data_IF_835595576389
#
_entry.id   IF_835595576389
#
_cell.length_a   1.000
_cell.length_b   1.000
_cell.length_c   1.000
_cell.angle_alpha   90.00
_cell.angle_beta   90.00
_cell.angle_gamma   90.00
#
_symmetry.space_group_name_H-M   'P 1'
#
loop_
_entity.id
_entity.type
_entity.pdbx_description
1 polymer ?
#
# COMPACT_ATOMS: atom_id res chain seq x y z
N UNK A 1 -6.55 6.37 8.10
CA UNK A 1 -5.78 4.91 7.52
C UNK A 1 -4.73 5.37 8.69
N UNK A 2 -3.71 4.43 9.47
CA UNK A 2 -2.73 4.31 9.88
C UNK A 2 -1.64 4.34 9.09
N UNK A 3 -0.72 4.64 8.72
CA UNK A 3 1.03 4.70 8.32
C UNK A 3 1.60 3.02 8.88
N UNK A 4 1.32 2.47 7.41
CA UNK A 4 1.84 0.85 7.81
C UNK A 4 3.41 0.89 7.23
N UNK A 5 3.75 1.60 6.68
CA UNK A 5 5.13 1.90 6.04
C UNK A 5 5.23 2.97 4.87
N UNK A 6 7.36 3.49 4.87
CA UNK A 6 7.47 4.70 4.33
C UNK A 6 9.02 4.32 3.50
N UNK A 7 8.73 4.28 2.63
CA UNK A 7 10.15 4.37 1.90
C UNK A 7 10.40 5.59 0.86
N UNK A 8 11.26 5.63 0.54
CA UNK A 8 11.50 6.62 -1.03
C UNK A 8 11.08 7.98 -1.43
N UNK A 9 10.06 9.04 -0.30
CA UNK A 9 9.27 9.66 0.01
C UNK A 9 7.64 9.16 -0.13
N UNK A 10 7.64 7.95 -0.30
CA UNK A 10 6.21 7.29 -0.29
C UNK A 10 5.90 7.12 1.26
N UNK A 11 4.52 7.13 1.13
CA UNK A 11 3.99 6.81 2.36
C UNK A 11 2.73 5.78 2.14
N UNK A 12 2.82 4.38 3.11
CA UNK A 12 2.14 3.75 2.83
C UNK A 12 0.86 3.63 3.67
N UNK A 13 -0.11 3.54 3.84
CA UNK A 13 -1.26 3.50 4.60
C UNK A 13 -3.08 2.83 4.42
N UNK A 14 -2.90 1.78 5.60
CA UNK A 14 -3.90 1.08 5.19
C UNK A 14 -5.36 1.01 6.33
N UNK A 15 -6.07 0.81 6.34
CA UNK A 15 -7.40 0.60 7.53
C UNK A 15 -7.54 -0.77 7.31
N UNK A 16 -7.14 -1.48 8.53
CA UNK A 16 -8.07 -3.19 8.28
C UNK A 16 -9.59 -3.55 9.08
N UNK A 17 -10.24 -3.88 7.96
CA UNK A 17 -12.00 -3.35 8.56
C UNK A 17 -12.40 -4.55 7.38
N UNK A 18 -13.66 -3.86 7.03
CA UNK A 18 -14.78 -5.19 6.27
C UNK A 18 -14.93 -4.32 4.61
N UNK A 19 -13.52 -4.31 3.91
CA UNK A 19 -13.34 -3.80 2.84
C UNK A 19 -13.32 -4.50 1.84
N UNK A 20 -14.02 -4.70 1.41
CA UNK A 20 -13.79 -6.11 -0.53
C UNK A 20 -14.04 -5.14 -1.35
N UNK A 21 -12.55 -5.06 -2.47
CA UNK A 21 -11.29 -6.05 -2.44
C UNK A 21 -10.87 -5.19 -0.79
N UNK A 22 -10.12 -5.83 -0.36
CA UNK A 22 -8.56 -5.31 0.12
C UNK A 22 -8.11 -4.73 -0.49
N UNK A 23 -7.31 -3.07 0.08
CA UNK A 23 -6.83 -2.44 -0.41
C UNK A 23 -5.82 -1.73 0.27
N UNK A 24 -4.17 -0.96 -0.39
CA UNK A 24 -3.53 -0.05 0.37
C UNK A 24 -3.81 1.22 0.09
N UNK A 25 -3.94 2.75 0.57
CA UNK A 25 -3.08 3.89 -0.21
C UNK A 25 -1.83 4.11 0.06
N UNK A 26 -1.64 4.71 -0.86
CA UNK A 26 0.13 5.29 -1.17
C UNK A 26 0.02 6.97 -1.31
N UNK A 27 0.78 7.34 -0.95
CA UNK A 27 1.09 9.13 -1.30
C UNK A 27 2.58 8.99 -1.60
N UNK A 28 2.71 10.15 -2.71
CA UNK A 28 3.81 10.57 -3.07
C UNK A 28 4.14 11.81 -3.24
N UNK A 29 4.46 12.93 -2.44
CA UNK A 29 4.29 14.24 -2.46
C UNK A 29 2.85 15.05 -2.75
N UNK A 30 2.65 14.93 -3.89
CA UNK A 30 0.86 15.63 -3.97
C UNK A 30 0.36 13.96 -4.26
N UNK A 31 0.63 13.70 -5.14
CA UNK A 31 -0.16 12.53 -5.92
C UNK A 31 -0.08 11.04 -4.94
N UNK A 32 -1.25 10.48 -5.38
CA UNK A 32 -2.14 9.40 -4.06
C UNK A 32 -2.47 8.65 -5.48
N UNK A 33 -2.29 7.34 -4.61
CA UNK A 33 -3.31 5.72 -5.26
C UNK A 33 -3.70 5.37 -4.55
N UNK A 34 -4.90 4.25 -4.58
CA UNK A 34 -5.30 2.80 -3.90
C UNK A 34 -5.24 1.89 -4.98
N UNK A 35 -4.31 1.17 -4.50
CA UNK A 35 -3.75 -0.59 -5.19
C UNK A 35 -4.81 -1.49 -3.96
N UNK A 36 -5.72 -2.56 -4.79
CA UNK A 36 -5.68 -3.64 -4.73
C UNK A 36 -5.09 -4.50 -4.29
N UNK A 37 -4.66 -4.92 -3.01
CA UNK A 37 -3.36 -5.90 -2.63
C UNK A 37 -3.62 -7.59 -3.22
N UNK A 38 -4.58 -7.91 -3.49
CA UNK A 38 -4.75 -9.44 -4.25
C UNK A 38 -4.36 -9.01 -5.89
N UNK A 39 -4.44 -8.34 -6.61
CA UNK A 39 -3.88 -8.15 -7.82
C UNK A 39 -3.28 -7.00 -7.98
N UNK A 40 -3.02 -6.28 -7.47
CA UNK A 40 -1.89 -4.82 -7.59
C UNK A 40 -2.96 -3.92 -8.27
N UNK A 41 -4.13 -3.91 -9.14
CA UNK A 41 -4.76 -3.31 -9.36
C UNK A 41 -4.66 -1.92 -8.78
N UNK A 42 -4.69 -1.08 -9.91
CA UNK A 42 -5.05 0.39 -8.98
C UNK A 42 -6.79 0.60 -9.24
N UNK A 43 -6.87 0.94 -8.22
CA UNK A 43 -8.86 1.25 -8.07
C UNK A 43 -8.61 2.58 -8.24
N UNK A 44 -8.03 3.64 -7.60
CA UNK A 44 -7.75 5.20 -8.02
C UNK A 44 -6.85 5.73 -7.95
N UNK A 45 -6.53 6.88 -8.68
CA UNK A 45 -5.48 7.34 -8.06
C UNK A 45 -4.52 7.44 -9.44
N UNK A 46 -3.69 8.09 -9.57
CA UNK A 46 -2.44 8.23 -9.97
C UNK A 46 -0.78 8.30 -9.26
N UNK A 47 0.18 7.59 -9.78
CA UNK A 47 1.68 7.57 -9.12
C UNK A 47 2.56 7.92 -10.51
N UNK A 48 3.47 8.68 -10.80
CA UNK A 48 4.44 8.90 -11.70
C UNK A 48 5.21 7.04 -11.85
N UNK A 49 5.38 6.99 -13.31
CA UNK A 49 5.49 5.10 -13.36
C UNK A 49 6.74 4.60 -11.89
N UNK A 50 8.07 5.62 -12.16
CA UNK A 50 8.90 5.22 -10.82
C UNK A 50 8.25 4.83 -9.37
N UNK A 51 7.17 5.79 -9.20
CA UNK A 51 6.49 5.62 -7.58
C UNK A 51 5.78 4.50 -7.46
N UNK A 52 5.35 4.33 -9.31
CA UNK A 52 4.36 3.02 -9.13
C UNK A 52 4.85 1.77 -9.19
N UNK A 53 5.78 1.97 -9.91
CA UNK A 53 6.59 0.65 -9.74
C UNK A 53 7.65 0.16 -8.03
N UNK A 54 8.10 1.10 -7.32
CA UNK A 54 8.48 0.88 -6.34
C UNK A 54 7.15 0.50 -5.22
N UNK A 55 6.19 1.12 -5.36
CA UNK A 55 5.07 0.56 -4.04
C UNK A 55 4.63 -0.94 -4.72
N UNK A 56 4.22 -1.45 -6.08
CA UNK A 56 3.97 -2.59 -6.66
C UNK A 56 5.05 -3.44 -5.97
N UNK A 57 6.06 -3.33 -5.89
CA UNK A 57 7.49 -4.28 -5.78
C UNK A 57 7.44 -4.38 -4.53
N UNK A 58 7.08 -3.54 -3.53
CA UNK A 58 7.19 -3.39 -1.65
C UNK A 58 5.91 -4.29 -1.66
N UNK A 59 4.71 -4.08 -1.99
CA UNK A 59 3.26 -4.67 -2.15
C UNK A 59 3.75 -6.48 -2.41
N UNK A 60 4.25 -6.43 -3.68
CA UNK A 60 4.27 -7.88 -3.88
C UNK A 60 5.31 -8.80 -2.73
N UNK A 61 6.25 -8.12 -2.26
CA UNK A 61 7.23 -8.33 -1.27
C UNK A 61 6.06 -8.90 -0.07
N UNK A 62 5.38 -7.76 0.61
CA UNK A 62 4.36 -7.76 1.57
C UNK A 62 3.21 -8.32 1.36
N UNK A 63 2.65 -8.85 0.46
CA UNK A 63 1.33 -9.50 0.23
C UNK A 63 0.77 -9.62 1.04
N UNK A 64 1.65 -10.64 1.51
CA UNK A 64 0.88 -12.02 2.65
C UNK A 64 0.84 -11.03 4.09
N UNK A 65 1.59 -10.58 4.56
CA UNK A 65 1.12 -9.47 5.69
C UNK A 65 0.22 -8.48 5.65
N UNK A 66 0.08 -7.68 4.51
CA UNK A 66 -1.09 -6.94 3.75
C UNK A 66 -2.62 -8.15 3.90
N UNK A 67 -2.19 -8.90 3.78
CA UNK A 67 -3.33 -9.92 3.60
C UNK A 67 -3.84 -10.43 5.03
N UNK A 68 -2.82 -10.27 5.82
CA UNK A 68 -3.06 -11.05 7.48
C UNK A 68 -4.69 -10.08 8.47
N UNK A 69 -5.84 -10.25 8.43
CA UNK A 69 -7.36 -9.67 8.46
C UNK A 69 -7.38 -9.54 9.94
N UNK A 70 -6.44 -9.40 10.93
CA UNK A 70 -7.23 -9.90 12.47
C UNK A 70 -6.77 -8.96 13.14
N UNK A 71 -5.90 -7.96 12.94
CA UNK A 71 -5.16 -6.77 14.39
C UNK A 71 -5.39 -5.66 13.73
N UNK A 72 -4.60 -4.69 14.71
CA UNK A 72 -4.31 -3.06 14.51
C UNK A 72 -2.93 -2.93 13.34
N UNK A 73 -3.28 -2.33 12.15
CA UNK A 73 -1.67 -2.31 11.46
C UNK A 73 -0.36 -2.59 12.18
N UNK A 74 0.43 -3.60 12.32
CA UNK A 74 1.77 -3.66 11.86
C UNK A 74 2.50 -3.09 11.10
N UNK A 75 3.19 -1.88 11.57
CA UNK A 75 4.42 -1.32 10.48
C UNK A 75 4.97 -2.96 9.52
N UNK A 76 4.95 -2.44 8.10
CA UNK A 76 5.93 -3.34 7.57
C UNK A 76 6.72 -2.85 6.97
N UNK A 77 7.85 -3.72 6.85
CA UNK A 77 9.21 -3.27 7.24
C UNK A 77 9.45 -2.33 5.38
N UNK A 78 10.12 -1.30 5.30
CA UNK A 78 10.14 -0.68 4.12
C UNK A 78 11.10 -1.76 2.88
N UNK A 79 10.35 -1.03 1.57
CA UNK A 79 11.57 -1.18 0.61
C UNK A 79 12.65 -0.83 0.59
N UNK A 80 13.64 -2.11 0.47
CA UNK A 80 15.16 -1.97 0.47
C UNK A 80 15.90 -0.63 -0.64
#
# INVERSE_FOLDING_TARGET
>A
MPEISRFYGIIVAMFFGDHNPPYFHARYGAEKVAIEIESLRILEGFFPPRALGLVIEWAAQHKNELLQNNQVPEKIEPLE
#
